data_IF_418009350742
#
_entry.id   IF_418009350742
#
_cell.length_a   1.000
_cell.length_b   1.000
_cell.length_c   1.000
_cell.angle_alpha   90.00
_cell.angle_beta   90.00
_cell.angle_gamma   90.00
#
_symmetry.space_group_name_H-M   'P 1'
#
loop_
_entity.id
_entity.type
_entity.pdbx_description
1 polymer ?
#
# COMPACT_ATOMS: atom_id res chain seq x y z
N UNK A 1 1.57 0.36 31.40
CA UNK A 1 1.58 1.14 30.32
C UNK A 1 2.54 2.16 30.27
N UNK A 2 3.56 2.49 29.19
CA UNK A 2 4.83 3.14 29.09
C UNK A 2 4.67 3.67 28.31
N UNK A 3 5.82 4.74 28.41
CA UNK A 3 5.90 6.10 27.58
C UNK A 3 6.41 5.60 26.00
N UNK A 4 5.25 6.18 25.43
CA UNK A 4 5.52 6.04 23.74
C UNK A 4 6.71 6.27 22.70
N UNK A 5 7.52 6.70 23.40
CA UNK A 5 8.86 7.77 22.74
C UNK A 5 9.91 6.80 23.84
N UNK A 6 10.06 6.93 24.71
CA UNK A 6 11.47 6.38 25.39
C UNK A 6 11.04 4.50 25.79
N UNK A 7 9.66 4.07 26.02
CA UNK A 7 9.39 3.19 26.06
C UNK A 7 9.37 2.72 27.92
N UNK A 8 10.13 3.84 28.66
CA UNK A 8 10.07 3.98 30.16
C UNK A 8 8.77 3.45 30.85
N UNK A 9 8.65 2.80 31.62
CA UNK A 9 7.61 2.16 32.07
C UNK A 9 7.02 3.46 33.49
N UNK A 10 5.84 3.64 33.01
CA UNK A 10 5.09 4.86 34.26
C UNK A 10 5.05 4.10 35.73
N UNK A 11 5.87 4.64 36.45
CA UNK A 11 5.58 4.47 38.57
C UNK A 11 5.26 5.89 38.92
N UNK A 12 4.81 6.04 40.19
CA UNK A 12 5.15 6.72 41.49
C UNK A 12 5.76 8.49 41.14
N UNK A 13 6.98 7.53 40.14
CA UNK A 13 8.16 8.42 40.02
C UNK A 13 8.31 9.11 38.68
N UNK A 14 7.61 8.12 37.64
CA UNK A 14 7.40 8.58 36.16
C UNK A 14 5.85 8.65 36.02
N UNK A 15 5.23 9.98 36.02
CA UNK A 15 3.89 9.91 35.78
C UNK A 15 3.48 9.73 34.42
N UNK A 16 2.52 9.74 33.95
CA UNK A 16 1.64 9.48 32.70
C UNK A 16 0.92 10.54 32.33
N UNK A 17 1.80 11.41 31.40
CA UNK A 17 1.42 12.86 30.61
C UNK A 17 0.86 12.52 29.03
N UNK A 18 -0.56 12.89 28.72
CA UNK A 18 -0.58 12.07 26.99
C UNK A 18 -0.21 14.13 26.81
N UNK A 19 0.32 14.01 25.09
CA UNK A 19 0.72 14.91 24.50
C UNK A 19 -0.41 15.65 23.94
N UNK A 20 -0.27 17.02 23.98
CA UNK A 20 -1.74 17.48 23.53
C UNK A 20 -1.98 17.47 21.82
N UNK A 21 -0.55 17.02 21.15
CA UNK A 21 -0.89 17.16 19.61
C UNK A 21 -0.97 16.08 19.49
N UNK A 22 -0.85 15.11 19.70
CA UNK A 22 -1.20 13.20 19.20
C UNK A 22 -1.63 12.47 19.96
N UNK A 23 -2.33 12.83 21.35
CA UNK A 23 -2.90 11.99 22.40
C UNK A 23 -2.24 11.21 23.11
N UNK A 24 -0.98 10.42 22.58
CA UNK A 24 -0.31 9.49 23.44
C UNK A 24 0.51 9.74 24.43
N UNK A 25 0.60 8.49 25.10
CA UNK A 25 0.95 8.62 26.70
C UNK A 25 2.62 9.03 27.02
N UNK A 26 3.26 9.65 27.50
CA UNK A 26 4.65 10.11 27.19
C UNK A 26 5.28 10.50 28.89
N UNK A 27 5.65 10.37 29.20
CA UNK A 27 6.53 10.96 30.22
C UNK A 27 7.08 12.53 30.06
N UNK A 28 7.39 13.09 31.29
CA UNK A 28 7.28 14.44 31.39
C UNK A 28 8.52 14.72 30.55
N UNK A 29 9.90 13.46 30.82
CA UNK A 29 11.08 13.56 29.94
C UNK A 29 11.06 13.76 28.68
N UNK A 30 9.92 13.19 27.78
CA UNK A 30 9.74 13.00 26.65
C UNK A 30 9.16 14.51 25.88
N UNK A 31 8.00 15.20 26.63
CA UNK A 31 7.28 16.32 26.22
C UNK A 31 8.21 17.93 26.87
N UNK A 32 9.35 17.94 26.01
CA UNK A 32 10.31 18.52 26.06
C UNK A 32 9.61 20.59 25.24
N UNK A 33 9.21 19.81 24.17
CA UNK A 33 9.47 21.04 22.97
C UNK A 33 8.17 21.84 23.30
N UNK A 34 8.04 23.26 23.30
CA UNK A 34 6.85 24.10 23.73
C UNK A 34 6.43 24.55 22.24
N UNK A 35 5.31 24.28 21.84
CA UNK A 35 4.45 25.13 20.91
C UNK A 35 3.36 25.30 20.90
N UNK A 36 2.89 26.22 20.02
CA UNK A 36 1.51 26.51 19.98
C UNK A 36 0.87 26.11 19.74
N UNK A 37 -0.72 25.55 20.05
CA UNK A 37 -1.77 24.82 19.47
C UNK A 37 -2.85 25.58 19.65
N UNK A 38 -2.73 25.80 18.19
CA UNK A 38 -4.60 26.74 18.06
C UNK A 38 -5.36 26.03 19.17
N UNK A 39 -6.33 26.95 19.93
CA UNK A 39 -7.15 26.64 20.92
C UNK A 39 -6.64 26.32 22.28
N UNK A 40 -5.58 25.84 22.86
CA UNK A 40 -4.88 25.35 23.77
C UNK A 40 -3.61 26.28 24.28
N UNK A 41 -3.41 27.38 23.51
CA UNK A 41 -2.10 27.90 24.02
C UNK A 41 -1.13 27.17 23.87
N UNK A 42 0.16 27.95 24.49
CA UNK A 42 1.61 27.35 24.38
C UNK A 42 1.42 25.82 25.12
N UNK A 43 1.66 24.70 24.87
CA UNK A 43 1.76 23.50 25.21
C UNK A 43 3.28 22.96 25.06
N UNK A 44 3.59 22.03 26.08
CA UNK A 44 5.12 21.04 25.44
C UNK A 44 4.19 19.95 24.75
N UNK A 45 4.60 19.87 23.85
CA UNK A 45 4.60 18.69 23.16
C UNK A 45 5.27 17.53 22.74
N UNK A 46 5.41 16.39 22.62
CA UNK A 46 6.35 15.42 22.17
C UNK A 46 7.45 15.68 21.00
N UNK A 47 8.37 14.93 20.73
CA UNK A 47 9.39 15.43 19.82
C UNK A 47 8.54 15.12 18.13
N UNK A 48 8.44 14.35 17.90
CA UNK A 48 7.16 13.52 16.69
C UNK A 48 6.19 14.81 16.29
N UNK A 49 5.40 15.28 17.23
CA UNK A 49 4.47 16.41 16.88
C UNK A 49 5.41 17.88 16.97
N UNK A 50 6.42 18.13 17.66
CA UNK A 50 7.30 19.46 17.12
C UNK A 50 7.81 19.11 15.99
N UNK A 51 8.33 18.18 15.10
CA UNK A 51 9.10 17.82 13.41
C UNK A 51 7.73 17.96 12.70
N UNK A 52 6.37 17.53 12.81
CA UNK A 52 5.21 17.06 11.89
C UNK A 52 4.53 19.28 11.96
N UNK A 53 4.65 19.50 12.84
CA UNK A 53 4.26 20.58 12.96
C UNK A 53 5.51 21.85 12.11
N UNK A 54 6.36 21.64 12.63
CA UNK A 54 7.50 22.44 11.85
C UNK A 54 7.73 22.43 9.82
N UNK A 55 7.44 20.84 9.69
CA UNK A 55 7.36 20.78 8.56
C UNK A 55 6.06 21.09 7.68
N UNK A 56 4.83 20.73 8.64
CA UNK A 56 3.49 21.28 7.51
C UNK A 56 3.62 22.48 7.61
N UNK A 57 3.98 23.52 8.01
CA UNK A 57 4.32 24.73 8.24
C UNK A 57 4.78 25.35 7.24
N UNK A 58 5.76 24.90 6.26
CA UNK A 58 6.30 24.90 4.83
C UNK A 58 5.82 24.53 3.82
N UNK A 59 4.61 23.45 3.66
CA UNK A 59 4.36 22.73 2.11
C UNK A 59 2.80 22.69 2.42
N UNK A 60 2.40 24.50 2.92
CA UNK A 60 1.00 24.48 2.79
C UNK A 60 0.78 25.99 2.54
N UNK A 61 0.68 26.01 0.95
CA UNK A 61 0.10 27.50 0.63
C UNK A 61 -0.72 27.48 -0.30
N UNK A 62 -2.01 27.52 -0.16
CA UNK A 62 -2.84 27.30 -1.58
C UNK A 62 -4.60 27.35 -0.39
N UNK A 63 -5.55 28.50 -0.33
CA UNK A 63 -5.72 29.68 -0.36
C UNK A 63 -6.77 30.66 0.25
N UNK A 64 -6.88 31.84 0.73
CA UNK A 64 -7.94 32.48 0.28
C UNK A 64 -8.08 34.07 1.44
N UNK A 65 -7.49 35.03 0.67
CA UNK A 65 -8.19 36.59 0.75
C UNK A 65 -7.81 37.34 2.17
N UNK A 66 -7.52 38.29 2.56
CA UNK A 66 -7.88 39.54 1.96
C UNK A 66 -6.57 40.87 2.04
N UNK A 67 -5.70 41.45 0.93
CA UNK A 67 -5.39 42.98 0.52
C UNK A 67 -4.58 43.53 1.62
N UNK A 68 -3.42 43.80 1.02
CA UNK A 68 -3.21 45.43 0.77
C UNK A 68 -1.89 45.15 -0.13
N UNK A 69 -2.23 46.26 -1.15
CA UNK A 69 -1.63 45.97 -2.38
C UNK A 69 -0.38 47.72 -2.20
N UNK A 70 0.99 47.12 -2.19
CA UNK A 70 1.91 47.96 -2.33
C UNK A 70 3.03 47.38 -2.99
N UNK A 71 2.80 47.57 -4.82
CA UNK A 71 3.89 46.88 -5.56
C UNK A 71 5.03 48.22 -5.48
N UNK A 72 6.19 47.99 -4.66
CA UNK A 72 7.36 48.71 -5.44
C UNK A 72 8.50 47.84 -5.27
N UNK A 73 8.96 47.26 -6.20
CA UNK A 73 10.01 47.03 -7.32
C UNK A 73 11.59 47.35 -5.83
N UNK A 74 11.51 46.42 -5.49
CA UNK A 74 13.17 46.86 -4.66
C UNK A 74 14.11 47.82 -5.30
N UNK A 75 14.66 48.81 -4.83
CA UNK A 75 15.64 49.56 -5.54
C UNK A 75 17.16 48.41 -5.14
N UNK A 76 17.60 48.17 -6.16
CA UNK A 76 18.77 47.75 -6.21
C UNK A 76 19.84 48.16 -5.21
N UNK A 77 19.61 47.40 -3.91
CA UNK A 77 20.62 47.69 -2.60
C UNK A 77 22.43 47.55 -3.15
N UNK A 78 22.95 48.96 -3.15
CA UNK A 78 24.60 49.21 -3.42
C UNK A 78 25.21 48.57 -2.23
N UNK A 79 25.10 47.24 -2.49
CA UNK A 79 25.73 46.96 -0.82
C UNK A 79 27.41 47.45 -0.57
N UNK A 80 28.17 48.08 -1.31
CA UNK A 80 28.98 48.46 -1.61
C UNK A 80 28.90 49.31 -0.25
N UNK A 81 28.38 50.76 0.20
CA UNK A 81 27.62 51.51 0.27
C UNK A 81 27.28 51.17 1.77
N UNK A 82 26.93 50.16 2.26
CA UNK A 82 26.35 49.57 3.51
C UNK A 82 27.97 48.83 4.04
N UNK A 83 28.51 47.96 3.33
CA UNK A 83 30.19 47.63 3.80
C UNK A 83 30.97 48.82 4.45
N UNK A 84 30.67 50.39 3.42
CA UNK A 84 31.77 51.36 4.54
C UNK A 84 31.63 51.59 5.25
N UNK A 85 30.01 51.69 5.73
CA UNK A 85 29.33 52.45 6.50
C UNK A 85 29.21 51.36 7.89
N UNK A 86 29.79 50.02 7.98
CA UNK A 86 30.40 48.77 8.70
C UNK A 86 31.79 48.86 9.37
N UNK A 87 32.90 49.62 8.63
CA UNK A 87 34.43 49.94 8.63
C UNK A 87 34.38 50.75 9.41
N UNK A 88 34.60 50.74 11.25
CA UNK A 88 34.69 51.45 11.80
C UNK A 88 35.97 51.96 12.11
N UNK A 89 36.57 52.71 11.61
CA UNK A 89 38.21 53.33 11.48
C UNK A 89 38.96 53.31 12.88
N UNK A 90 38.44 53.32 14.09
CA UNK A 90 38.84 53.16 15.49
C UNK A 90 39.26 52.20 16.04
N UNK A 91 39.18 50.77 15.55
CA UNK A 91 39.85 49.58 15.65
C UNK A 91 40.86 49.67 15.27
N UNK A 92 42.07 49.22 16.66
CA UNK A 92 43.19 48.17 16.12
C UNK A 92 43.07 47.21 15.52
N UNK A 93 44.06 46.93 14.91
CA UNK A 93 43.90 45.69 13.90
C UNK A 93 43.59 44.52 14.86
N UNK A 94 42.75 44.37 14.02
CA UNK A 94 42.41 42.55 14.85
C UNK A 94 43.51 41.57 14.24
N UNK A 95 44.18 41.87 15.21
CA UNK A 95 45.26 40.39 14.61
C UNK A 95 44.81 39.07 14.92
N UNK A 96 44.54 38.61 13.43
CA UNK A 96 43.54 37.29 13.08
C UNK A 96 44.65 36.43 13.52
N UNK A 97 45.10 35.61 14.35
CA UNK A 97 46.08 34.44 14.99
C UNK A 97 44.75 33.46 13.61
N UNK A 98 45.32 33.80 12.44
CA UNK A 98 45.49 32.07 12.31
C UNK A 98 45.06 30.73 12.74
N UNK A 99 44.15 30.16 12.72
CA UNK A 99 43.78 28.71 13.45
C UNK A 99 44.98 28.12 12.87
N UNK A 100 46.11 27.72 13.86
CA UNK A 100 47.00 26.46 13.34
C UNK A 100 46.24 25.49 13.34
N UNK A 101 46.35 24.51 12.38
CA UNK A 101 45.95 23.66 11.92
C UNK A 101 45.71 22.71 12.99
N UNK A 102 44.41 22.45 13.51
CA UNK A 102 44.37 21.36 14.22
C UNK A 102 45.90 20.19 14.54
N UNK A 103 46.22 19.60 13.51
CA UNK A 103 47.42 18.93 13.95
C UNK A 103 48.65 19.46 14.80
N UNK A 104 48.62 20.78 14.35
CA UNK A 104 50.11 21.68 14.70
C UNK A 104 50.11 21.93 15.66
N UNK A 105 48.60 21.85 16.36
CA UNK A 105 48.24 21.93 18.00
C UNK A 105 48.96 21.05 18.43
N UNK A 106 48.90 19.71 18.72
CA UNK A 106 49.35 18.55 19.20
C UNK A 106 50.80 18.32 18.68
N UNK A 107 50.94 18.80 17.55
CA UNK A 107 52.73 18.67 17.44
C UNK A 107 53.46 19.46 18.28
N UNK A 108 53.38 21.04 18.63
CA UNK A 108 53.92 21.51 19.56
C UNK A 108 54.01 21.11 21.02
N UNK A 109 54.47 21.06 21.57
CA UNK A 109 54.70 20.41 22.95
C UNK A 109 55.64 18.77 23.30
N UNK A 110 55.41 18.56 22.14
CA UNK A 110 55.72 16.69 22.15
C UNK A 110 57.45 16.72 21.34
N UNK A 111 58.19 15.47 22.85
CA UNK A 111 59.12 15.14 22.44
C UNK A 111 59.15 14.63 20.50
N UNK A 112 60.72 14.45 20.08
CA UNK A 112 60.90 14.65 18.83
C UNK A 112 59.85 12.64 18.30
N UNK A 113 59.65 12.43 19.18
CA UNK A 113 59.27 10.65 19.02
C UNK A 113 58.07 10.47 18.38
N UNK A 114 57.40 11.53 19.00
CA UNK A 114 55.64 11.40 19.13
C UNK A 114 55.32 12.66 18.39
N UNK A 115 56.31 13.36 17.78
CA UNK A 115 55.83 14.50 16.88
C UNK A 115 55.95 13.74 15.41
N UNK A 116 56.75 12.76 15.15
CA UNK A 116 56.75 12.13 14.05
C UNK A 116 55.80 10.58 14.13
N UNK A 117 55.09 10.32 15.29
CA UNK A 117 53.78 9.40 15.58
C UNK A 117 52.70 10.21 14.82
N UNK A 118 52.28 11.96 15.05
CA UNK A 118 51.63 12.62 14.47
C UNK A 118 51.81 12.42 12.86
N UNK A 119 52.86 12.83 12.18
CA UNK A 119 53.31 13.07 11.40
C UNK A 119 52.53 11.71 10.44
N UNK A 120 52.93 10.48 11.19
CA UNK A 120 52.25 9.32 10.79
C UNK A 120 51.02 9.45 10.71
N UNK A 121 50.50 9.59 11.46
CA UNK A 121 49.00 9.49 11.88
C UNK A 121 47.93 10.35 10.81
N UNK A 122 48.83 11.67 10.33
CA UNK A 122 47.80 12.70 9.54
C UNK A 122 48.30 11.77 7.82
N UNK A 123 49.40 11.14 7.48
CA UNK A 123 49.80 10.77 6.24
C UNK A 123 48.45 9.45 6.22
N UNK A 124 48.32 8.61 7.24
CA UNK A 124 47.67 7.03 7.53
C UNK A 124 46.28 8.52 7.35
N UNK A 125 45.97 8.87 7.81
CA UNK A 125 44.63 9.25 7.56
C UNK A 125 44.40 10.03 5.97
N UNK A 126 45.25 10.81 6.05
CA UNK A 126 45.13 11.51 4.48
C UNK A 126 44.63 9.92 3.57
N UNK A 127 45.64 8.82 3.39
CA UNK A 127 45.58 7.55 2.51
C UNK A 127 44.26 6.91 2.87
N UNK A 128 43.54 7.42 4.35
CA UNK A 128 42.00 6.48 4.31
C UNK A 128 41.14 6.79 3.37
N UNK A 129 41.29 8.41 3.50
CA UNK A 129 40.84 9.43 2.62
C UNK A 129 40.73 9.30 1.31
N UNK A 130 41.59 9.04 0.77
CA UNK A 130 41.83 8.47 -1.06
C UNK A 130 41.06 7.02 -1.27
N UNK A 131 40.88 5.82 0.04
CA UNK A 131 40.76 4.71 -0.49
C UNK A 131 39.09 4.79 -0.38
N UNK A 132 38.72 5.53 0.80
CA UNK A 132 37.24 5.67 0.72
C UNK A 132 36.32 5.35 -0.83
N UNK A 133 36.03 4.68 -0.98
CA UNK A 133 35.44 4.69 -2.78
C UNK A 133 34.05 5.38 -1.97
N UNK A 134 34.07 6.43 -3.29
CA UNK A 134 32.97 7.09 -3.32
C UNK A 134 31.28 6.62 -2.88
N UNK A 135 30.51 7.36 -2.62
CA UNK A 135 29.06 7.20 -2.18
C UNK A 135 28.59 6.46 -3.22
N UNK A 136 28.84 7.07 -4.88
CA UNK A 136 28.18 7.02 -5.67
C UNK A 136 28.33 5.30 -6.55
N UNK A 137 29.92 5.11 -6.29
CA UNK A 137 30.29 3.92 -6.26
C UNK A 137 29.76 2.87 -5.57
N UNK A 138 29.80 2.99 -4.07
CA UNK A 138 29.11 2.25 -3.07
C UNK A 138 27.59 2.38 -3.73
N UNK A 139 26.57 2.98 -4.10
CA UNK A 139 25.52 2.87 -4.82
C UNK A 139 25.72 2.40 -5.89
N UNK A 140 25.74 2.26 -7.15
CA UNK A 140 25.96 1.32 -8.02
C UNK A 140 26.71 -0.23 -7.62
N UNK A 141 27.40 -0.50 -6.70
CA UNK A 141 27.63 -1.50 -6.07
C UNK A 141 26.49 -1.61 -5.71
N UNK A 142 25.96 -1.60 -4.95
CA UNK A 142 24.69 -2.40 -4.10
C UNK A 142 23.84 -2.50 -4.96
N UNK A 143 23.69 -1.42 -6.03
CA UNK A 143 22.38 -1.72 -7.23
C UNK A 143 22.72 -2.77 -8.03
N UNK A 144 23.83 -3.23 -8.48
CA UNK A 144 24.50 -4.42 -8.99
C UNK A 144 23.98 -5.74 -7.93
N UNK A 145 24.53 -5.92 -7.03
CA UNK A 145 24.18 -6.64 -6.22
C UNK A 145 22.58 -6.79 -5.48
N UNK A 146 21.67 -6.11 -6.16
CA UNK A 146 20.14 -6.05 -6.19
C UNK A 146 19.60 -6.37 -7.49
N UNK A 147 20.19 -6.61 -8.37
CA UNK A 147 19.93 -7.07 -9.67
C UNK A 147 18.98 -5.56 -10.00
N UNK A 148 19.14 -4.61 -9.81
CA UNK A 148 18.77 -3.44 -10.08
C UNK A 148 19.46 -2.93 -11.08
N UNK A 149 19.25 -1.91 -11.92
CA UNK A 149 19.99 -0.71 -12.73
C UNK A 149 20.39 -0.26 -12.16
N UNK A 150 22.00 0.42 -12.72
CA UNK A 150 22.36 1.57 -11.67
C UNK A 150 22.38 2.74 -12.40
N UNK A 151 21.82 2.57 -13.57
CA UNK A 151 21.19 4.05 -14.43
C UNK A 151 19.87 4.11 -14.60
N UNK A 152 19.11 3.54 -14.22
CA UNK A 152 17.43 3.47 -14.16
C UNK A 152 17.31 4.28 -12.76
N UNK A 153 17.32 5.54 -12.86
CA UNK A 153 16.27 6.71 -11.44
C UNK A 153 15.33 5.74 -11.19
N UNK A 154 15.74 5.52 -10.30
CA UNK A 154 14.43 4.80 -9.03
C UNK A 154 12.75 5.61 -9.41
N UNK A 155 12.04 5.61 -10.49
CA UNK A 155 11.32 6.15 -10.67
C UNK A 155 10.21 5.81 -9.02
N UNK A 156 10.22 7.05 -8.49
CA UNK A 156 9.47 7.11 -7.39
C UNK A 156 7.87 6.94 -7.37
N UNK A 157 7.43 5.35 -7.69
CA UNK A 157 6.05 5.01 -7.66
C UNK A 157 5.38 5.39 -6.54
N UNK A 158 4.68 6.42 -6.84
CA UNK A 158 3.47 6.74 -5.81
C UNK A 158 2.71 5.80 -5.53
N UNK A 159 2.97 4.89 -4.36
CA UNK A 159 2.39 3.89 -3.98
C UNK A 159 0.64 4.11 -3.45
N UNK A 160 0.78 5.57 -3.52
CA UNK A 160 -0.29 5.71 -2.57
C UNK A 160 -1.49 6.34 -3.83
N UNK A 161 -0.81 6.17 -5.01
CA UNK A 161 -2.08 6.72 -5.98
C UNK A 161 -3.50 5.84 -6.28
N UNK A 162 -4.30 6.41 -6.17
CA UNK A 162 -5.84 5.17 -6.56
C UNK A 162 -5.44 4.80 -7.59
N UNK A 163 -5.63 3.75 -7.55
CA UNK A 163 -5.81 2.80 -9.26
C UNK A 163 -7.55 3.54 -9.84
N UNK A 164 -7.29 4.10 -11.13
CA UNK A 164 -7.95 4.54 -12.03
C UNK A 164 -8.50 3.87 -13.10
N UNK A 165 -7.83 2.73 -13.16
CA UNK A 165 -8.25 1.78 -14.34
C UNK A 165 -9.53 0.99 -14.07
N UNK A 166 -10.43 0.39 -15.23
CA UNK A 166 -11.64 -0.45 -15.26
C UNK A 166 -11.09 -1.57 -14.35
N UNK A 167 -12.41 -2.66 -14.29
CA UNK A 167 -11.90 -3.64 -13.60
C UNK A 167 -11.49 -4.79 -14.37
N UNK A 168 -11.80 -4.54 -15.96
CA UNK A 168 -11.45 -5.58 -17.36
C UNK A 168 -10.06 -4.47 -17.81
N UNK A 169 -9.95 -3.50 -17.51
CA UNK A 169 -8.35 -3.21 -17.52
C UNK A 169 -7.33 -4.24 -16.67
N UNK A 170 -7.64 -3.89 -15.13
CA UNK A 170 -6.94 -4.70 -14.34
C UNK A 170 -7.10 -6.19 -14.26
N UNK A 171 -7.87 -7.14 -15.09
CA UNK A 171 -7.80 -8.36 -15.38
C UNK A 171 -6.61 -8.57 -16.59
N UNK A 172 -6.74 -7.52 -17.27
CA UNK A 172 -5.97 -7.82 -18.88
C UNK A 172 -4.46 -7.32 -18.57
N UNK A 173 -4.25 -6.41 -17.79
CA UNK A 173 -2.72 -6.34 -17.38
C UNK A 173 -2.30 -7.46 -16.55
N UNK A 174 -3.39 -8.10 -15.70
CA UNK A 174 -3.17 -9.18 -14.62
C UNK A 174 -2.45 -10.22 -15.71
N UNK A 175 -3.28 -10.51 -16.87
CA UNK A 175 -3.10 -11.69 -18.00
C UNK A 175 -1.74 -11.58 -18.41
N UNK A 176 -1.72 -10.48 -18.73
CA UNK A 176 -0.76 -9.78 -19.76
C UNK A 176 1.20 -9.66 -18.69
N UNK A 177 0.95 -9.64 -17.41
CA UNK A 177 2.23 -9.84 -16.33
C UNK A 177 2.37 -11.39 -16.11
N UNK A 178 1.43 -12.45 -16.51
CA UNK A 178 1.39 -13.83 -16.04
C UNK A 178 1.87 -14.33 -17.15
N UNK A 179 1.69 -14.06 -18.59
CA UNK A 179 2.14 -14.30 -19.86
C UNK A 179 3.37 -13.88 -20.47
N UNK A 180 3.97 -12.91 -19.73
CA UNK A 180 5.06 -12.06 -19.56
C UNK A 180 6.27 -13.14 -18.91
N UNK A 181 5.60 -13.83 -17.36
CA UNK A 181 6.35 -14.89 -16.84
C UNK A 181 6.48 -15.78 -17.29
N UNK A 182 5.50 -16.27 -17.95
CA UNK A 182 5.49 -17.79 -18.65
C UNK A 182 6.78 -17.55 -19.91
N UNK A 183 6.90 -16.33 -20.72
CA UNK A 183 7.63 -16.34 -21.62
C UNK A 183 8.69 -16.59 -20.76
N UNK A 184 9.32 -15.67 -20.00
CA UNK A 184 10.57 -15.43 -19.42
C UNK A 184 11.34 -16.73 -18.50
N UNK A 185 9.96 -17.77 -18.22
CA UNK A 185 10.22 -19.22 -18.19
C UNK A 185 10.96 -20.12 -19.23
N UNK A 186 9.91 -19.73 -20.17
CA UNK A 186 9.91 -20.69 -21.35
C UNK A 186 11.32 -20.22 -22.61
N UNK A 187 11.77 -19.51 -22.59
CA UNK A 187 13.47 -18.68 -22.92
C UNK A 187 14.03 -19.82 -22.57
N UNK A 188 13.69 -20.93 -23.11
CA UNK A 188 14.67 -21.98 -22.89
C UNK A 188 16.31 -22.14 -23.72
N UNK A 189 16.66 -20.72 -23.88
CA UNK A 189 17.92 -20.28 -24.25
C UNK A 189 18.96 -20.47 -22.65
N UNK A 190 18.52 -19.81 -21.78
CA UNK A 190 19.46 -20.37 -20.65
C UNK A 190 19.77 -22.01 -20.44
N UNK A 191 18.83 -22.40 -20.12
CA UNK A 191 18.76 -24.14 -19.59
C UNK A 191 19.03 -24.81 -21.19
N UNK A 192 19.18 -24.34 -22.17
CA UNK A 192 19.75 -25.02 -23.77
C UNK A 192 21.38 -25.04 -23.39
N UNK A 193 21.98 -23.15 -23.13
CA UNK A 193 23.16 -22.97 -23.05
C UNK A 193 23.78 -23.82 -21.69
N UNK A 194 23.12 -24.10 -20.28
CA UNK A 194 23.73 -24.54 -19.41
C UNK A 194 23.93 -26.17 -19.66
N UNK A 195 22.81 -26.39 -20.70
CA UNK A 195 22.88 -27.95 -21.32
C UNK A 195 24.35 -28.08 -22.33
N UNK A 196 24.22 -27.50 -23.03
CA UNK A 196 25.13 -27.31 -23.89
C UNK A 196 26.78 -27.35 -23.61
N UNK A 197 26.95 -26.49 -22.30
CA UNK A 197 28.15 -26.42 -21.56
C UNK A 197 28.63 -27.70 -20.52
N UNK A 198 27.47 -28.42 -19.93
CA UNK A 198 27.56 -29.01 -19.53
C UNK A 198 27.70 -30.62 -20.32
N UNK A 199 26.94 -30.27 -21.17
CA UNK A 199 27.95 -31.38 -22.20
C UNK A 199 29.09 -31.32 -22.98
N UNK A 200 29.32 -30.19 -23.09
CA UNK A 200 31.06 -29.87 -23.28
C UNK A 200 32.12 -30.59 -22.15
N UNK A 201 31.59 -30.38 -20.87
CA UNK A 201 32.27 -30.60 -19.85
C UNK A 201 32.53 -31.33 -19.50
N UNK A 202 31.29 -32.70 -19.92
CA UNK A 202 31.34 -33.87 -19.76
C UNK A 202 32.20 -34.64 -20.56
N UNK A 203 32.90 -34.36 -21.43
CA UNK A 203 33.93 -34.83 -22.20
C UNK A 203 34.16 -36.03 -23.41
N UNK A 204 32.07 -36.22 -23.28
CA UNK A 204 32.00 -36.91 -24.90
C UNK A 204 32.33 -36.21 -25.74
N UNK A 205 33.44 -36.31 -26.37
CA UNK A 205 33.71 -36.44 -27.70
C UNK A 205 33.89 -37.79 -28.74
N UNK A 206 32.46 -37.72 -29.41
CA UNK A 206 32.66 -39.25 -30.52
C UNK A 206 33.07 -40.02 -30.31
N UNK A 207 31.99 -41.25 -29.95
CA UNK A 207 31.92 -42.88 -30.40
C UNK A 207 30.29 -42.76 -30.64
N UNK A 208 29.56 -43.50 -31.51
CA UNK A 208 28.54 -43.64 -31.86
C UNK A 208 28.19 -44.77 -31.22
N UNK A 209 27.62 -44.68 -29.96
CA UNK A 209 27.12 -46.29 -29.16
C UNK A 209 25.80 -46.40 -29.77
N UNK A 210 25.58 -47.05 -30.20
CA UNK A 210 23.96 -48.04 -30.04
C UNK A 210 23.69 -48.36 -29.14
N UNK A 211 23.19 -47.64 -28.00
CA UNK A 211 22.46 -48.05 -27.22
C UNK A 211 21.03 -47.96 -27.19
N UNK A 212 20.38 -48.20 -27.67
CA UNK A 212 18.73 -48.33 -27.49
C UNK A 212 18.28 -47.45 -26.02
N UNK A 213 17.87 -46.43 -25.58
CA UNK A 213 17.25 -45.84 -25.34
C UNK A 213 15.87 -45.36 -25.49
N UNK A 214 14.60 -46.05 -25.18
CA UNK A 214 13.67 -46.39 -25.52
C UNK A 214 12.58 -44.93 -25.43
N UNK A 215 12.00 -44.79 -26.24
CA UNK A 215 11.41 -44.04 -27.25
C UNK A 215 9.75 -43.32 -26.34
N UNK A 216 10.73 -43.37 -24.88
CA UNK A 216 9.04 -42.92 -24.05
C UNK A 216 8.86 -41.36 -24.27
N UNK A 217 9.43 -40.58 -24.68
CA UNK A 217 9.22 -38.92 -25.05
C UNK A 217 8.68 -38.69 -26.05
N UNK A 218 8.80 -39.64 -26.85
CA UNK A 218 7.74 -39.24 -28.30
C UNK A 218 6.22 -39.44 -28.10
N UNK A 219 5.99 -40.78 -27.05
CA UNK A 219 4.60 -41.27 -26.61
C UNK A 219 3.97 -39.96 -26.01
N UNK A 220 4.59 -39.63 -24.85
CA UNK A 220 4.28 -38.37 -23.83
C UNK A 220 3.51 -37.00 -24.76
N UNK A 221 4.99 -36.57 -25.56
CA UNK A 221 4.24 -35.53 -26.48
C UNK A 221 3.37 -35.84 -27.59
N UNK A 222 3.06 -37.11 -28.15
CA UNK A 222 1.73 -37.27 -28.99
C UNK A 222 0.57 -37.46 -28.24
N UNK A 223 0.63 -37.74 -26.50
CA UNK A 223 -0.45 -37.84 -25.69
C UNK A 223 -0.98 -36.51 -25.31
N UNK A 224 0.37 -35.79 -25.14
CA UNK A 224 0.02 -34.24 -24.68
C UNK A 224 -0.74 -33.70 -26.17
N UNK A 225 -0.52 -33.47 -27.19
CA UNK A 225 -1.33 -33.17 -28.42
C UNK A 225 -2.41 -33.84 -28.61
N UNK A 226 -2.90 -35.10 -28.88
CA UNK A 226 -3.70 -35.33 -28.04
C UNK A 226 -4.84 -34.72 -27.63
N UNK A 227 -4.43 -34.75 -26.30
CA UNK A 227 -4.85 -33.86 -25.15
C UNK A 227 -5.55 -32.46 -25.40
N UNK A 228 -4.87 -31.67 -26.14
CA UNK A 228 -4.96 -30.30 -26.17
C UNK A 228 -5.62 -30.34 -27.69
N UNK A 229 -5.61 -31.26 -28.45
CA UNK A 229 -6.68 -31.26 -29.76
C UNK A 229 -8.10 -31.16 -29.11
N UNK A 230 -8.20 -32.28 -27.99
CA UNK A 230 -9.37 -32.79 -27.49
C UNK A 230 -10.33 -31.59 -26.61
N UNK A 231 -9.59 -31.11 -25.76
CA UNK A 231 -9.52 -29.57 -25.12
C UNK A 231 -10.01 -28.69 -26.06
N UNK A 232 -9.20 -28.70 -27.05
CA UNK A 232 -9.53 -26.84 -28.17
C UNK A 232 -10.85 -27.34 -28.70
N UNK A 233 -11.38 -28.68 -29.66
CA UNK A 233 -12.65 -28.97 -29.86
C UNK A 233 -13.71 -29.36 -29.04
N UNK A 234 -13.69 -29.42 -27.54
CA UNK A 234 -14.21 -29.18 -26.54
C UNK A 234 -14.79 -28.09 -26.29
N UNK A 235 -14.07 -26.85 -26.27
CA UNK A 235 -14.11 -25.54 -25.92
C UNK A 235 -14.87 -25.12 -27.17
N UNK A 236 -14.47 -25.55 -28.60
CA UNK A 236 -15.53 -25.25 -29.70
C UNK A 236 -16.95 -25.42 -29.78
N UNK A 237 -17.33 -26.85 -29.71
CA UNK A 237 -18.53 -27.24 -28.72
C UNK A 237 -19.31 -26.86 -28.34
N UNK A 238 -18.38 -26.62 -26.48
CA UNK A 238 -19.42 -25.76 -25.49
C UNK A 238 -19.46 -24.26 -26.44
N UNK A 239 -18.87 -23.63 -27.24
CA UNK A 239 -19.09 -21.91 -27.49
C UNK A 239 -20.08 -22.59 -28.66
N UNK A 240 -20.48 -22.97 -29.47
CA UNK A 240 -21.48 -23.29 -29.90
C UNK A 240 -22.92 -23.39 -29.27
N UNK A 241 -22.64 -24.24 -27.60
CA UNK A 241 -23.63 -24.63 -26.71
C UNK A 241 -24.17 -23.10 -26.07
N UNK A 242 -23.35 -22.39 -26.23
CA UNK A 242 -23.39 -21.36 -25.68
C UNK A 242 -24.10 -20.22 -26.36
N UNK A 243 -23.53 -20.23 -27.56
CA UNK A 243 -24.73 -19.54 -28.96
C UNK A 243 -25.56 -20.03 -29.09
N UNK A 244 -26.14 -20.84 -28.65
CA UNK A 244 -27.69 -21.63 -28.98
C UNK A 244 -28.49 -21.58 -27.44
N UNK A 245 -27.64 -21.03 -26.33
CA UNK A 245 -28.03 -21.00 -24.93
C UNK A 245 -29.29 -19.98 -25.07
N UNK A 246 -29.40 -18.81 -26.42
CA UNK A 246 -30.26 -18.05 -26.08
C UNK A 246 -31.71 -18.62 -26.68
N UNK A 247 -31.90 -19.58 -27.32
CA UNK A 247 -32.58 -20.18 -28.00
C UNK A 247 -33.38 -21.28 -26.85
N UNK A 248 -32.04 -21.79 -26.22
CA UNK A 248 -33.04 -22.50 -25.10
C UNK A 248 -33.29 -21.63 -24.10
N UNK A 249 -33.00 -20.74 -23.45
CA UNK A 249 -33.76 -19.82 -22.68
C UNK A 249 -34.97 -19.22 -22.83
N UNK A 250 -34.96 -18.93 -24.47
CA UNK A 250 -36.41 -19.04 -25.11
C UNK A 250 -37.65 -19.69 -25.20
N UNK A 251 -36.72 -21.12 -25.05
CA UNK A 251 -38.01 -22.36 -24.29
C UNK A 251 -38.00 -22.38 -22.84
N UNK A 252 -37.37 -21.95 -22.23
CA UNK A 252 -37.46 -21.85 -20.94
C UNK A 252 -38.36 -20.91 -20.19
N UNK A 253 -38.40 -20.04 -20.66
CA UNK A 253 -38.96 -18.47 -20.59
C UNK A 253 -40.70 -18.68 -20.71
N UNK A 254 -40.89 -19.69 -22.20
CA UNK A 254 -42.00 -20.01 -22.53
C UNK A 254 -42.86 -20.84 -21.44
N UNK A 255 -41.84 -21.86 -20.61
CA UNK A 255 -42.36 -23.02 -19.86
C UNK A 255 -42.55 -21.85 -18.84
N UNK A 256 -41.68 -21.39 -18.12
CA UNK A 256 -42.03 -20.57 -16.90
C UNK A 256 -42.95 -18.93 -16.27
N UNK A 257 -43.35 -19.09 -17.66
CA UNK A 257 -44.91 -18.11 -17.93
C UNK A 257 -46.07 -18.79 -17.73
N UNK A 258 -45.86 -20.19 -17.69
CA UNK A 258 -47.15 -20.76 -17.61
C UNK A 258 -47.17 -21.32 -15.95
N UNK A 259 -46.39 -21.09 -15.28
CA UNK A 259 -46.27 -21.96 -13.42
C UNK A 259 -46.51 -20.86 -12.61
N UNK A 260 -46.34 -19.67 -12.59
CA UNK A 260 -46.88 -18.89 -11.68
C UNK A 260 -47.68 -18.09 -11.04
N UNK A 261 -48.48 -17.65 -10.36
CA UNK A 261 -49.35 -16.57 -9.52
C UNK A 261 -50.85 -16.12 -10.07
N UNK A 262 -51.73 -17.62 -10.57
CA UNK A 262 -53.00 -17.31 -10.51
C UNK A 262 -53.92 -17.93 -9.56
N UNK A 263 -52.99 -19.16 -8.83
CA UNK A 263 -53.92 -20.24 -7.72
C UNK A 263 -53.19 -20.18 -6.49
N UNK A 264 -52.50 -19.50 -5.86
CA UNK A 264 -52.22 -19.95 -4.57
C UNK A 264 -53.24 -19.09 -3.56
N UNK A 265 -54.36 -20.06 -3.19
CA UNK A 265 -55.20 -19.69 -2.24
C UNK A 265 -54.48 -19.24 -0.92
N UNK A 266 -54.91 -18.15 -0.45
CA UNK A 266 -54.58 -17.72 0.66
C UNK A 266 -55.07 -17.85 1.94
N UNK A 267 -54.08 -18.72 2.41
CA UNK A 267 -54.12 -19.21 3.62
C UNK A 267 -53.51 -18.89 5.10
N UNK A 268 -54.01 -19.77 6.08
CA UNK A 268 -53.18 -19.23 7.62
C UNK A 268 -51.94 -19.25 7.35
N UNK A 269 -51.24 -17.60 8.14
CA UNK A 269 -49.28 -18.12 8.17
C UNK A 269 -48.84 -19.22 9.28
N UNK A 270 -50.04 -19.54 10.04
CA UNK A 270 -49.58 -20.35 11.21
C UNK A 270 -49.75 -22.02 11.00
N UNK A 271 -51.24 -22.33 9.96
CA UNK A 271 -51.67 -23.19 9.60
C UNK A 271 -52.46 -23.51 8.09
N UNK A 272 -52.35 -24.76 7.69
CA UNK A 272 -53.26 -24.75 6.45
C UNK A 272 -54.86 -24.31 5.94
N UNK A 273 -55.26 -23.72 7.09
CA UNK A 273 -56.35 -22.90 6.88
C UNK A 273 -56.51 -21.72 5.46
N UNK A 274 -57.66 -22.54 4.94
CA UNK A 274 -58.03 -21.17 3.79
C UNK A 274 -59.50 -20.63 4.19
N UNK A 275 -60.24 -21.28 5.17
CA UNK A 275 -61.79 -20.51 5.73
C UNK A 275 -61.43 -19.45 7.00
N UNK A 276 -62.23 -18.42 6.75
CA UNK A 276 -62.66 -17.64 8.06
C UNK A 276 -61.27 -16.94 8.60
N UNK A 277 -60.44 -16.50 7.40
CA UNK A 277 -59.12 -15.52 7.42
C UNK A 277 -59.09 -14.39 8.09
N UNK A 278 -58.64 -13.94 9.35
CA UNK A 278 -58.23 -12.55 9.60
C UNK A 278 -57.01 -11.78 9.45
N UNK A 279 -56.79 -10.50 9.03
CA UNK A 279 -55.92 -9.96 8.12
C UNK A 279 -55.89 -9.13 9.48
N UNK A 280 -53.94 -9.37 9.81
CA UNK A 280 -53.58 -8.44 11.39
C UNK A 280 -53.09 -7.64 10.45
N UNK A 281 -53.50 -6.26 11.01
CA UNK A 281 -53.21 -4.82 10.91
C UNK A 281 -51.00 -4.44 11.40
N UNK A 282 -51.34 -4.88 12.19
CA UNK A 282 -50.15 -5.11 13.11
C UNK A 282 -48.99 -6.07 12.95
N UNK A 283 -49.58 -7.47 12.21
CA UNK A 283 -48.57 -8.21 11.50
C UNK A 283 -48.20 -7.49 9.84
N UNK A 284 -48.44 -6.35 9.17
CA UNK A 284 -47.93 -6.21 7.58
C UNK A 284 -48.71 -6.80 6.80
N UNK A 285 -50.38 -7.11 7.67
CA UNK A 285 -51.26 -7.37 6.41
C UNK A 285 -51.04 -9.43 6.43
N UNK A 286 -50.77 -9.98 7.66
CA UNK A 286 -50.65 -11.35 7.41
C UNK A 286 -52.03 -12.02 8.14
N UNK A 287 -52.57 -13.37 7.37
CA UNK A 287 -53.47 -13.63 7.57
C UNK A 287 -53.71 -14.72 8.48
N UNK A 288 -54.60 -14.90 9.28
CA UNK A 288 -54.58 -15.91 10.48
C UNK A 288 -55.64 -16.28 10.35
N UNK A 289 -56.12 -17.84 11.10
CA UNK A 289 -57.38 -18.32 11.67
C UNK A 289 -57.83 -17.51 12.41
N UNK A 290 -59.17 -17.58 13.44
CA UNK A 290 -59.16 -16.88 14.54
C UNK A 290 -58.65 -17.46 15.73
N UNK A 291 -58.13 -18.92 15.27
CA UNK A 291 -58.05 -19.43 16.58
C UNK A 291 -56.23 -19.29 16.88
N UNK A 292 -55.80 -19.55 15.70
CA UNK A 292 -54.56 -18.95 15.19
C UNK A 292 -54.48 -17.55 15.80
N UNK A 293 -55.34 -16.50 15.75
CA UNK A 293 -54.93 -14.84 15.62
C UNK A 293 -54.94 -14.65 17.57
N UNK A 294 -55.96 -15.22 17.97
CA UNK A 294 -56.04 -15.02 19.60
C UNK A 294 -55.20 -15.85 19.82
N UNK A 295 -54.57 -17.28 19.65
CA UNK A 295 -53.19 -17.82 20.19
C UNK A 295 -52.11 -17.27 20.40
N UNK A 296 -51.54 -16.33 19.48
CA UNK A 296 -50.89 -15.60 19.01
C UNK A 296 -50.60 -14.33 19.15
N UNK A 297 -52.01 -13.59 19.72
CA UNK A 297 -52.33 -12.40 19.72
C UNK A 297 -52.30 -12.04 21.13
N UNK A 298 -51.81 -11.99 22.32
CA UNK A 298 -52.21 -11.42 23.87
C UNK A 298 -53.38 -10.48 23.73
N UNK A 299 -54.19 -10.34 24.89
CA UNK A 299 -54.71 -8.97 25.16
C UNK A 299 -53.98 -8.08 25.36
N UNK A 300 -52.81 -7.86 25.67
CA UNK A 300 -52.06 -6.55 25.48
C UNK A 300 -51.55 -6.42 24.01
N UNK A 301 -51.50 -7.22 23.11
CA UNK A 301 -51.05 -6.96 21.88
C UNK A 301 -52.25 -6.68 21.12
N UNK A 302 -53.49 -7.42 21.35
CA UNK A 302 -54.83 -7.05 20.54
C UNK A 302 -55.02 -5.28 20.06
N UNK A 303 -54.58 -5.11 20.94
CA UNK A 303 -54.85 -2.90 21.54
C UNK A 303 -53.92 -2.42 19.87
N UNK A 304 -53.07 -3.04 19.90
CA UNK A 304 -52.01 -2.55 18.63
C UNK A 304 -51.95 -3.48 17.41
N UNK A 305 -52.43 -4.75 17.48
CA UNK A 305 -52.58 -5.67 16.07
C UNK A 305 -54.16 -5.79 16.13
N UNK A 306 -54.80 -5.13 15.29
CA UNK A 306 -56.53 -5.07 14.74
C UNK A 306 -56.69 -5.91 13.89
N UNK A 307 -57.52 -6.69 14.26
CA UNK A 307 -57.72 -7.70 13.28
C UNK A 307 -59.60 -7.01 12.11
N UNK A 308 -59.01 -7.67 10.84
CA UNK A 308 -60.35 -7.17 9.74
C UNK A 308 -60.68 -8.55 8.69
N UNK A 309 -61.49 -8.65 8.67
CA UNK A 309 -62.13 -10.33 7.95
C UNK A 309 -61.36 -9.75 6.73
N UNK A 310 -60.48 -10.85 6.38
CA UNK A 310 -60.28 -11.36 4.87
C UNK A 310 -61.41 -11.11 4.14
N UNK A 311 -61.81 -10.44 3.13
CA UNK A 311 -62.48 -10.48 2.03
C UNK A 311 -62.50 -11.74 1.00
N UNK A 312 -62.82 -12.93 1.19
CA UNK A 312 -62.77 -13.56 0.16
C UNK A 312 -63.05 -12.90 -1.34
N UNK A 313 -61.86 -12.94 -2.07
CA UNK A 313 -61.55 -12.72 -3.39
C UNK A 313 -62.93 -13.47 -4.22
N UNK A 314 -64.08 -12.72 -4.59
CA UNK A 314 -64.93 -13.34 -5.31
C UNK A 314 -64.58 -13.53 -6.59
N UNK A 315 -64.32 -15.15 -6.75
CA UNK A 315 -63.56 -15.72 -8.11
C UNK A 315 -64.73 -14.97 -9.07
N UNK A 316 -64.02 -14.49 -10.24
CA UNK A 316 -64.62 -13.69 -11.31
C UNK A 316 -63.80 -14.51 -12.62
#
# INVERSE_FOLDING_TARGET
MSCSICQAKFSFFTREVACPGCGFSCCSKCLKYKYNIPDKGVKKICGRCFNKHNFTSKSSSNNSIEMDEHDKPMAEVDITKKLESLENPAKPPIIMYKHTNHWDRFKTGLEPADQEIVERLRKLKEKDKTTALSVDEIRRRLALLKDEDPDVRQRTINIHQVDTRTDQQKTDDLIQEYLKQLELSSSSDSVSEIQARLKSLQGISDKPREHSANDDDDDEKQVTKKLIAKALAEAELEKKYEENADELEEMEIEEAKRTDDEDEEPSCVMCEQTEDLQRCIGCHGDLYCPVCFEDNHDEFELKMHKKEPATKRNQR
#
